data_IF_311054645832
#
_entry.id   IF_311054645832
#
_cell.length_a   1.000
_cell.length_b   1.000
_cell.length_c   1.000
_cell.angle_alpha   90.00
_cell.angle_beta   90.00
_cell.angle_gamma   90.00
#
_symmetry.space_group_name_H-M   'P 1'
#
loop_
_entity.id
_entity.type
_entity.pdbx_description
1 polymer ?
#
# COMPACT_ATOMS: atom_id res chain seq x y z
N UNK A 1 -10.90 6.98 -15.11
CA UNK A 1 -12.12 6.73 -14.34
C UNK A 1 -11.67 7.38 -13.07
N UNK A 2 -12.84 7.29 -12.12
CA UNK A 2 -12.84 7.86 -10.86
C UNK A 2 -13.26 6.51 -9.84
N UNK A 3 -12.08 6.13 -8.59
CA UNK A 3 -12.66 4.90 -7.52
C UNK A 3 -12.27 5.69 -6.33
N UNK A 4 -12.97 5.79 -5.22
CA UNK A 4 -12.53 5.95 -4.16
C UNK A 4 -12.21 7.39 -4.07
N UNK A 5 -12.67 8.58 -5.06
CA UNK A 5 -12.02 9.78 -5.24
C UNK A 5 -11.03 10.14 -5.31
N UNK A 6 -10.10 8.91 -5.82
CA UNK A 6 -8.90 9.00 -6.85
C UNK A 6 -8.67 8.64 -7.96
N UNK A 7 -8.58 9.35 -8.96
CA UNK A 7 -8.40 9.29 -11.10
C UNK A 7 -7.47 7.78 -11.26
N UNK A 8 -7.82 7.06 -11.59
CA UNK A 8 -7.08 6.13 -12.52
C UNK A 8 -7.42 6.42 -14.19
N UNK A 9 -6.07 6.35 -14.57
CA UNK A 9 -6.06 6.80 -15.88
C UNK A 9 -6.28 5.37 -16.66
N UNK A 10 -6.96 5.60 -17.62
CA UNK A 10 -7.63 4.63 -18.54
C UNK A 10 -6.42 3.56 -19.44
N UNK A 11 -5.31 4.42 -19.81
CA UNK A 11 -4.34 4.03 -21.01
C UNK A 11 -3.23 3.25 -19.51
N UNK A 12 -3.64 2.89 -18.65
CA UNK A 12 -2.95 2.09 -18.00
C UNK A 12 -2.94 1.08 -17.41
N UNK A 13 -2.54 -0.63 -17.57
CA UNK A 13 -2.38 -1.76 -16.71
C UNK A 13 -2.70 -1.60 -15.42
N UNK A 14 -4.31 -2.20 -15.26
CA UNK A 14 -4.81 -2.40 -13.91
C UNK A 14 -4.04 -2.41 -12.36
N UNK A 15 -3.06 -3.54 -12.46
CA UNK A 15 -2.37 -3.64 -11.59
C UNK A 15 -1.89 -2.07 -10.99
N UNK A 16 -0.96 -1.71 -12.16
CA UNK A 16 0.12 -0.42 -11.80
C UNK A 16 -0.71 0.81 -11.86
N UNK A 17 -2.05 0.84 -12.01
CA UNK A 17 -3.28 2.02 -11.51
C UNK A 17 -3.22 1.65 -10.26
N UNK A 18 -3.57 0.64 -9.70
CA UNK A 18 -3.98 0.13 -8.21
C UNK A 18 -3.34 1.08 -7.15
N UNK A 19 -1.74 0.90 -8.07
CA UNK A 19 -0.73 1.66 -6.79
C UNK A 19 -1.10 3.12 -6.87
N UNK A 20 -1.54 3.62 -7.39
CA UNK A 20 -2.31 5.15 -6.84
C UNK A 20 -2.87 5.08 -6.03
N UNK A 21 -3.33 4.16 -5.39
CA UNK A 21 -4.06 4.20 -4.10
C UNK A 21 -2.68 3.53 -2.76
N UNK A 22 -3.07 4.22 -1.83
CA UNK A 22 -2.06 4.25 -0.38
C UNK A 22 -2.24 2.97 -0.05
N UNK A 23 -1.24 2.38 -0.01
CA UNK A 23 -1.23 0.98 1.12
C UNK A 23 -0.93 -0.20 -0.15
N UNK A 24 -1.33 0.07 -1.38
CA UNK A 24 -1.52 -0.95 -2.43
C UNK A 24 0.29 -0.95 -2.75
N UNK A 25 0.67 -1.93 -3.01
CA UNK A 25 1.89 -2.32 -3.49
C UNK A 25 1.96 -2.96 -4.44
N UNK A 26 2.92 -3.81 -5.26
CA UNK A 26 3.36 -4.41 -6.64
C UNK A 26 2.59 -5.77 -6.57
N UNK A 27 2.71 -6.34 -4.95
CA UNK A 27 2.31 -7.53 -5.16
C UNK A 27 0.86 -8.15 -4.45
N UNK A 28 0.71 -6.71 -3.47
CA UNK A 28 -1.11 -6.52 -3.30
C UNK A 28 -1.50 -6.32 -4.68
N UNK A 29 -1.06 -5.42 -5.34
CA UNK A 29 -1.89 -5.49 -6.89
C UNK A 29 -1.90 -6.59 -7.09
N UNK A 30 -0.86 -7.10 -7.94
CA UNK A 30 -1.17 -8.38 -8.53
C UNK A 30 -1.97 -9.45 -7.89
N UNK A 31 -2.26 -9.81 -6.74
CA UNK A 31 -2.94 -10.46 -5.59
C UNK A 31 -4.54 -9.87 -5.63
N UNK A 32 -5.07 -8.70 -5.64
CA UNK A 32 -6.06 -8.04 -6.13
C UNK A 32 -6.88 -8.57 -7.71
N UNK A 33 -6.11 -8.40 -8.81
CA UNK A 33 -5.95 -8.59 -9.92
C UNK A 33 -6.26 -9.93 -9.79
N UNK A 34 -5.65 -11.18 -9.44
CA UNK A 34 -5.56 -12.71 -9.14
C UNK A 34 -7.05 -12.89 -8.47
N UNK A 35 -7.50 -12.46 -7.48
CA UNK A 35 -8.76 -12.51 -6.73
C UNK A 35 -10.14 -11.96 -7.20
N UNK A 36 -9.70 -10.91 -8.22
CA UNK A 36 -11.27 -10.85 -9.15
C UNK A 36 -10.77 -10.95 -10.31
N UNK A 37 -10.25 -12.08 -10.73
CA UNK A 37 -10.03 -12.92 -12.18
C UNK A 37 -9.54 -12.19 -13.80
N UNK A 38 -9.43 -11.25 -12.76
CA UNK A 38 -8.89 -9.79 -14.08
C UNK A 38 -7.59 -10.14 -14.47
N UNK A 39 -6.69 -10.28 -16.03
CA UNK A 39 -5.94 -10.44 -16.50
C UNK A 39 -4.90 -9.48 -16.45
N UNK A 40 -3.38 -9.74 -15.92
CA UNK A 40 -2.40 -8.66 -15.68
C UNK A 40 -2.15 -7.47 -16.75
N UNK A 41 -2.70 -8.18 -18.26
CA UNK A 41 -2.25 -7.07 -19.49
C UNK A 41 -3.57 -6.20 -19.39
N UNK A 42 -4.73 -6.44 -18.90
CA UNK A 42 -5.74 -5.56 -19.20
C UNK A 42 -5.51 -4.20 -18.52
N UNK A 43 -6.56 -3.75 -19.51
CA UNK A 43 -6.09 -2.14 -19.46
C UNK A 43 -7.47 -1.49 -18.20
N UNK A 44 -7.33 -0.50 -17.48
CA UNK A 44 -8.57 -0.18 -16.83
C UNK A 44 -9.58 0.09 -17.47
N UNK A 45 -9.36 0.72 -19.04
CA UNK A 45 -10.54 0.65 -19.64
C UNK A 45 -11.14 -0.21 -20.10
N UNK A 46 -10.60 -1.30 -20.11
CA UNK A 46 -11.24 -3.32 -20.35
C UNK A 46 -12.35 -3.63 -19.84
N UNK A 47 -12.27 -2.74 -18.24
CA UNK A 47 -12.86 -3.52 -17.35
C UNK A 47 -14.33 -3.39 -16.93
N UNK A 48 -15.00 -4.49 -16.67
CA UNK A 48 -16.44 -3.77 -16.99
C UNK A 48 -16.84 -3.15 -16.11
N UNK A 49 -18.07 -2.69 -15.68
CA UNK A 49 -18.68 -1.87 -14.43
C UNK A 49 -18.69 -2.52 -13.20
N UNK A 50 -19.52 -4.24 -13.67
CA UNK A 50 -19.62 -4.89 -12.26
C UNK A 50 -17.87 -5.33 -11.78
N UNK A 51 -17.05 -5.20 -12.76
CA UNK A 51 -15.75 -5.51 -11.94
C UNK A 51 -15.02 -4.53 -11.37
N UNK A 52 -15.47 -3.33 -11.71
CA UNK A 52 -15.26 -1.69 -11.06
C UNK A 52 -15.89 -1.80 -9.68
N UNK A 53 -17.45 -1.82 -9.82
CA UNK A 53 -17.66 -1.95 -8.70
C UNK A 53 -17.22 -2.77 -7.13
N UNK A 54 -17.22 -4.08 -7.74
CA UNK A 54 -16.68 -4.92 -7.23
C UNK A 54 -15.31 -4.54 -6.63
N UNK A 55 -14.17 -4.66 -7.11
CA UNK A 55 -12.98 -3.58 -6.86
C UNK A 55 -13.75 -2.62 -6.02
N UNK A 56 -13.87 -1.37 -5.92
CA UNK A 56 -14.48 -0.23 -5.34
C UNK A 56 -14.75 -0.82 -3.86
N UNK A 57 -16.15 -1.86 -3.89
CA UNK A 57 -16.32 -2.22 -2.77
C UNK A 57 -15.08 -3.01 -1.77
N UNK A 58 -14.79 -3.95 -2.69
CA UNK A 58 -13.25 -4.66 -1.62
C UNK A 58 -12.43 -3.04 -1.36
N UNK A 59 -12.03 -2.32 -2.05
CA UNK A 59 -11.10 -1.47 -1.48
C UNK A 59 -11.80 -0.63 -0.74
N UNK A 60 -13.33 -0.24 -0.27
CA UNK A 60 -13.76 0.08 0.68
C UNK A 60 -13.77 -0.44 1.58
N UNK A 61 -13.88 -1.74 1.95
CA UNK A 61 -13.90 -2.34 2.88
C UNK A 61 -13.15 -4.21 2.36
N UNK A 62 -11.86 -4.31 2.45
CA UNK A 62 -11.07 -5.44 2.29
C UNK A 62 -11.41 -7.05 3.18
N UNK A 63 -11.84 -6.46 4.33
CA UNK A 63 -12.57 -7.69 5.18
C UNK A 63 -13.43 -8.50 4.97
N UNK A 64 -14.61 -7.31 4.04
CA UNK A 64 -16.15 -7.99 3.17
C UNK A 64 -15.64 -8.78 1.80
N UNK A 65 -14.74 -9.05 1.93
CA UNK A 65 -14.32 -9.78 0.44
C UNK A 65 -13.97 -11.50 0.61
N UNK A 66 -14.69 -12.37 -0.20
CA UNK A 66 -14.70 -13.42 -0.04
C UNK A 66 -13.57 -14.42 -0.30
N UNK A 67 -12.69 -15.25 0.73
CA UNK A 67 -11.20 -15.77 0.54
C UNK A 67 -11.45 -16.24 -0.41
N UNK A 68 -9.98 -15.75 -1.14
CA UNK A 68 -9.75 -16.43 -2.54
C UNK A 68 -10.14 -18.13 -2.74
N UNK A 69 -10.50 -18.58 -3.58
CA UNK A 69 -10.88 -19.70 -4.00
C UNK A 69 -9.26 -20.26 -4.46
N UNK A 70 -9.06 -20.80 -2.66
CA UNK A 70 -8.13 -21.99 -2.64
C UNK A 70 -8.33 -23.39 -3.81
N UNK A 71 -7.73 -23.33 -4.97
CA UNK A 71 -7.10 -24.44 -5.23
C UNK A 71 -6.69 -25.07 -4.45
N UNK A 72 -7.27 -26.55 -3.79
CA UNK A 72 -6.79 -27.81 -2.94
C UNK A 72 -5.20 -27.52 -4.59
N UNK A 73 -4.35 -27.91 -3.66
CA UNK A 73 -2.93 -27.97 -4.06
C UNK A 73 -2.98 -28.92 -4.57
N UNK A 74 -3.33 -29.41 -5.86
CA UNK A 74 -2.83 -30.66 -6.61
C UNK A 74 -2.30 -31.68 -5.48
N UNK A 75 -2.31 -32.54 -5.04
CA UNK A 75 -1.48 -33.06 -4.21
C UNK A 75 0.07 -33.57 -4.56
N UNK A 76 0.76 -33.10 -4.42
CA UNK A 76 2.00 -33.35 -4.20
C UNK A 76 2.07 -34.40 -2.86
N UNK A 77 1.56 -35.47 -3.03
CA UNK A 77 2.01 -36.84 -2.12
C UNK A 77 1.92 -36.80 -0.31
N UNK A 78 0.58 -37.06 -0.13
CA UNK A 78 0.14 -37.45 0.88
C UNK A 78 1.61 -39.03 1.58
N UNK A 79 2.17 -39.01 1.66
CA UNK A 79 2.83 -39.96 1.72
C UNK A 79 4.50 -40.09 2.05
N UNK A 80 4.77 -39.40 3.42
CA UNK A 80 5.34 -39.72 4.79
C UNK A 80 5.37 -39.45 5.86
N UNK A 81 4.13 -39.79 6.64
CA UNK A 81 3.97 -40.10 7.75
C UNK A 81 5.33 -39.96 8.53
N UNK A 82 6.12 -39.46 9.02
CA UNK A 82 7.36 -39.14 9.53
C UNK A 82 7.17 -40.04 11.17
N UNK A 83 7.88 -40.83 12.26
CA UNK A 83 6.96 -40.95 12.76
C UNK A 83 7.26 -40.36 14.33
N UNK A 84 6.45 -39.74 15.17
CA UNK A 84 6.46 -39.53 16.34
C UNK A 84 7.38 -39.41 17.41
N UNK A 85 8.52 -38.51 17.57
CA UNK A 85 9.84 -37.87 18.54
C UNK A 85 9.59 -36.84 18.44
N UNK A 86 9.12 -36.12 19.81
CA UNK A 86 9.13 -35.04 20.64
C UNK A 86 9.45 -33.89 20.14
N UNK A 87 9.39 -32.68 18.95
CA UNK A 87 10.30 -31.94 18.37
C UNK A 87 9.11 -30.87 19.29
N UNK A 88 9.28 -29.82 19.96
CA UNK A 88 8.07 -29.22 20.73
C UNK A 88 7.74 -28.25 19.31
N UNK A 89 6.68 -28.10 18.69
CA UNK A 89 5.43 -27.86 17.75
C UNK A 89 6.40 -26.36 17.86
N UNK A 90 7.15 -26.18 16.59
CA UNK A 90 7.97 -24.92 16.42
C UNK A 90 6.57 -24.04 15.95
N UNK A 91 6.61 -22.35 16.49
CA UNK A 91 5.54 -22.08 16.21
C UNK A 91 5.19 -22.01 14.57
N UNK A 92 3.92 -22.68 14.34
CA UNK A 92 3.57 -23.37 13.00
C UNK A 92 2.89 -22.11 11.81
N UNK A 93 4.41 -21.95 11.26
CA UNK A 93 4.67 -20.49 10.51
C UNK A 93 3.13 -20.25 9.92
N UNK A 94 2.18 -19.16 10.50
CA UNK A 94 1.29 -18.88 10.17
C UNK A 94 0.85 -19.31 8.62
N UNK A 95 0.04 -20.46 8.59
CA UNK A 95 -0.29 -20.95 7.59
C UNK A 95 -1.71 -20.01 6.70
N UNK A 96 -1.13 -19.53 6.00
CA UNK A 96 -1.96 -18.58 4.28
C UNK A 96 -3.43 -17.74 5.54
N UNK A 97 -2.71 -16.92 6.12
CA UNK A 97 -3.61 -15.35 6.55
C UNK A 97 -3.86 -14.96 4.85
N UNK A 98 -4.79 -14.47 4.56
CA UNK A 98 -5.48 -13.78 3.47
C UNK A 98 -4.37 -12.14 3.86
N UNK A 99 -2.94 -11.77 3.78
CA UNK A 99 -2.86 -10.76 3.22
C UNK A 99 -3.62 -9.50 2.70
N UNK A 100 -4.79 -9.75 1.78
CA UNK A 100 -5.38 -8.53 1.92
C UNK A 100 -6.39 -8.36 2.90
N UNK A 101 -6.64 -9.19 3.52
CA UNK A 101 -8.06 -9.10 4.53
C UNK A 101 -7.54 -7.41 5.16
N UNK A 102 -6.60 -7.60 6.05
CA UNK A 102 -6.09 -6.46 7.23
C UNK A 102 -5.02 -5.09 6.38
N UNK A 103 -5.40 -4.91 5.03
CA UNK A 103 -4.74 -3.60 4.41
C UNK A 103 -5.87 -2.60 4.53
N UNK A 104 -4.62 -1.32 5.50
CA UNK A 104 -5.39 -0.23 5.59
C UNK A 104 -4.93 0.65 4.36
N UNK A 105 -6.36 1.45 3.90
CA UNK A 105 -6.23 1.69 2.99
C UNK A 105 -6.49 3.50 2.85
N UNK A 106 -5.83 4.12 2.23
CA UNK A 106 -5.74 5.50 1.67
C UNK A 106 -5.72 6.25 3.39
N UNK A 107 -7.26 6.78 3.25
CA UNK A 107 -7.52 7.75 4.91
C UNK A 107 -7.05 7.09 6.06
N UNK A 108 -7.38 5.84 6.26
CA UNK A 108 -6.76 4.59 7.74
C UNK A 108 -5.21 4.61 7.53
N UNK A 109 -4.86 4.32 6.53
CA UNK A 109 -3.27 4.07 6.33
C UNK A 109 -2.74 5.26 6.97
N UNK A 110 -2.86 6.64 6.32
CA UNK A 110 -1.98 7.83 6.51
C UNK A 110 -2.77 8.35 8.15
N UNK A 111 -4.04 8.58 8.44
CA UNK A 111 -4.46 8.12 9.71
C UNK A 111 -3.43 7.87 10.71
N UNK A 112 -3.27 6.63 10.47
CA UNK A 112 -2.94 6.04 11.41
C UNK A 112 -1.19 6.08 11.47
N UNK A 113 -0.93 6.71 10.37
CA UNK A 113 0.86 7.44 10.48
C UNK A 113 1.05 8.47 11.27
N UNK A 114 -0.18 9.50 10.96
CA UNK A 114 0.19 10.80 11.71
C UNK A 114 -0.12 10.82 13.37
N UNK A 115 -1.42 10.11 13.36
CA UNK A 115 -2.04 9.35 14.80
C UNK A 115 -0.38 8.91 15.76
N UNK A 116 0.68 8.12 14.81
CA UNK A 116 1.76 7.40 15.67
C UNK A 116 2.62 8.73 15.70
N UNK A 117 3.05 9.49 14.77
CA UNK A 117 3.66 10.40 14.93
C UNK A 117 3.62 11.84 16.12
N UNK A 118 2.12 11.91 15.81
CA UNK A 118 1.89 13.17 17.03
C UNK A 118 1.65 12.55 18.11
N UNK A 119 1.44 11.21 19.15
CA UNK A 119 2.08 10.38 19.90
C UNK A 119 3.15 10.79 20.07
N UNK A 120 4.03 10.13 19.72
CA UNK A 120 5.83 10.35 20.07
C UNK A 120 5.83 11.52 20.27
N UNK A 121 5.30 12.73 19.62
CA UNK A 121 5.58 14.18 19.71
C UNK A 121 5.06 14.91 21.29
N UNK A 122 3.94 14.16 21.66
CA UNK A 122 2.77 14.76 22.70
C UNK A 122 3.86 13.57 23.61
N UNK A 123 4.14 12.64 23.74
CA UNK A 123 4.92 12.04 25.21
C UNK A 123 6.51 12.67 24.79
N UNK A 124 7.24 13.62 23.68
CA UNK A 124 8.08 14.04 23.90
C UNK A 124 9.78 13.05 23.66
N UNK A 125 9.41 12.31 22.91
CA UNK A 125 10.06 11.18 22.66
C UNK A 125 11.62 11.71 22.15
N UNK A 126 12.40 11.40 21.69
CA UNK A 126 13.42 11.42 20.96
C UNK A 126 13.20 11.59 19.37
N UNK A 127 12.44 10.11 19.08
CA UNK A 127 12.04 10.59 18.12
C UNK A 127 10.55 11.45 17.37
N UNK A 128 10.07 11.71 18.61
CA UNK A 128 9.06 12.68 17.95
C UNK A 128 9.85 14.14 18.04
N UNK A 129 10.60 14.44 18.79
CA UNK A 129 11.47 15.54 18.80
C UNK A 129 12.50 15.56 17.46
N UNK A 130 12.73 14.37 17.23
CA UNK A 130 13.41 14.48 15.54
C UNK A 130 12.34 14.58 14.50
N UNK A 131 11.36 14.23 14.32
CA UNK A 131 10.42 14.41 13.75
C UNK A 131 9.94 16.07 13.62
N UNK A 132 9.30 16.58 15.11
CA UNK A 132 9.26 18.19 14.65
C UNK A 132 10.49 18.70 14.25
N UNK A 133 11.49 18.85 14.33
CA UNK A 133 12.84 19.26 13.45
C UNK A 133 12.98 19.13 12.26
N UNK A 134 12.01 18.04 11.86
CA UNK A 134 12.18 17.22 10.42
C UNK A 134 13.73 16.54 10.29
N UNK A 135 14.53 16.27 11.10
CA UNK A 135 15.83 15.63 11.22
C UNK A 135 15.76 14.25 11.13
N UNK A 136 16.66 13.13 10.51
CA UNK A 136 16.59 11.85 10.51
C UNK A 136 16.33 11.52 11.52
N UNK A 137 15.73 10.10 11.94
CA UNK A 137 15.34 9.56 13.31
C UNK A 137 15.73 8.38 13.72
N UNK A 138 16.47 7.42 12.43
CA UNK A 138 17.54 6.17 12.79
C UNK A 138 18.37 6.06 12.90
N UNK A 139 19.02 7.36 13.51
CA UNK A 139 20.53 7.72 13.88
C UNK A 139 21.00 7.99 12.78
N UNK A 140 21.10 8.03 11.67
CA UNK A 140 21.48 8.84 10.78
C UNK A 140 22.26 10.24 10.89
N UNK A 141 23.08 10.13 10.43
CA UNK A 141 24.12 11.58 10.46
C UNK A 141 23.52 13.11 9.67
N UNK A 142 23.23 13.87 10.91
CA UNK A 142 23.08 15.02 10.24
C UNK A 142 23.37 16.25 9.54
N UNK A 143 24.68 16.35 9.70
CA UNK A 143 25.73 16.65 8.94
C UNK A 143 25.76 16.82 7.18
N UNK A 144 25.19 15.92 7.15
CA UNK A 144 25.22 15.48 5.29
C UNK A 144 23.71 15.03 4.99
N UNK A 145 22.75 14.61 5.75
CA UNK A 145 21.73 14.23 5.44
C UNK A 145 19.97 14.99 5.88
N UNK A 146 20.40 16.80 6.73
CA UNK A 146 19.74 17.35 7.22
C UNK A 146 18.22 18.15 6.39
N UNK A 147 19.13 18.20 5.27
CA UNK A 147 18.62 19.35 4.03
C UNK A 147 17.88 18.00 3.17
N UNK A 148 17.80 16.79 3.09
CA UNK A 148 17.26 15.69 2.58
C UNK A 148 15.84 15.10 3.66
N UNK A 149 16.35 15.22 4.85
CA UNK A 149 14.88 15.20 5.68
C UNK A 149 14.25 16.19 5.95
N UNK A 150 14.97 17.27 6.21
CA UNK A 150 13.85 18.47 5.94
C UNK A 150 12.78 18.49 5.09
N UNK A 151 13.77 17.95 3.37
CA UNK A 151 13.02 18.42 2.56
C UNK A 151 11.28 17.02 2.69
N UNK A 152 11.67 16.06 2.86
CA UNK A 152 10.84 15.41 3.07
C UNK A 152 10.27 14.45 4.24
N UNK A 153 10.66 14.94 5.24
CA UNK A 153 9.74 14.19 6.62
C UNK A 153 8.67 15.52 7.13
N UNK A 154 8.26 15.77 6.01
CA UNK A 154 6.70 16.88 6.15
C UNK A 154 5.31 15.54 6.62
N UNK A 155 4.33 16.19 7.51
CA UNK A 155 3.42 15.38 7.81
C UNK A 155 2.46 15.25 6.45
N UNK A 156 2.04 15.64 5.45
CA UNK A 156 1.90 15.39 4.41
C UNK A 156 3.01 15.65 3.56
N UNK A 157 3.43 14.24 2.87
CA UNK A 157 4.34 13.97 1.99
C UNK A 157 3.58 14.48 0.47
N UNK A 158 4.25 15.16 -0.07
CA UNK A 158 3.80 15.74 -0.80
C UNK A 158 4.17 14.13 -2.17
N UNK A 159 2.74 13.63 -2.39
CA UNK A 159 3.03 12.80 -3.07
C UNK A 159 3.84 13.07 -4.41
N UNK A 160 4.80 12.28 -4.63
CA UNK A 160 5.94 12.03 -5.57
C UNK A 160 5.01 11.05 -5.86
N UNK A 161 3.38 11.24 -6.79
CA UNK A 161 3.09 10.39 -7.64
C UNK A 161 3.94 10.41 -8.61
N UNK A 162 4.99 9.13 -9.02
CA UNK A 162 5.93 8.89 -10.25
C UNK A 162 4.74 8.76 -11.45
N UNK A 163 3.62 9.89 -11.38
CA UNK A 163 3.10 10.08 -12.47
C UNK A 163 3.45 11.23 -13.30
N UNK A 164 4.46 11.01 -14.73
CA UNK A 164 4.60 12.36 -15.47
C UNK A 164 3.27 13.45 -15.11
N UNK A 165 3.41 14.39 -14.23
CA UNK A 165 2.54 15.72 -14.55
C UNK A 165 3.11 15.50 -16.09
N UNK A 166 1.91 15.73 -17.31
CA UNK A 166 2.65 16.07 -18.27
C UNK A 166 2.98 17.17 -18.49
N UNK A 167 4.20 17.18 -19.10
CA UNK A 167 5.08 18.61 -19.09
C UNK A 167 3.86 19.30 -20.11
N UNK A 168 2.84 20.47 -19.64
CA UNK A 168 2.18 20.92 -20.41
C UNK A 168 0.72 21.61 -19.51
N UNK A 169 0.94 23.04 -18.97
CA UNK A 169 -0.19 23.27 -18.89
C UNK A 169 -0.17 24.61 -17.50
N UNK A 170 0.86 25.52 -18.08
CA UNK A 170 0.90 26.87 -17.43
C UNK A 170 1.53 26.88 -15.99
N UNK A 171 2.55 27.64 -16.07
CA UNK A 171 3.00 27.84 -14.90
C UNK A 171 2.40 29.63 -15.03
N UNK A 172 1.39 29.80 -13.92
CA UNK A 172 1.42 31.35 -13.62
C UNK A 172 2.16 32.43 -12.72
N UNK A 173 2.52 33.35 -13.79
CA UNK A 173 3.38 33.97 -13.28
C UNK A 173 3.60 34.22 -11.68
N UNK A 174 5.14 33.65 -11.24
CA UNK A 174 5.80 34.17 -10.12
C UNK A 174 5.75 36.04 -9.77
N UNK A 175 4.55 36.81 -9.47
CA UNK A 175 4.83 37.83 -8.70
C UNK A 175 5.60 37.88 -7.56
N UNK A 176 6.72 38.56 -7.82
CA UNK A 176 7.88 38.79 -6.26
C UNK A 176 7.29 40.19 -5.96
N UNK A 177 7.15 39.91 -4.80
CA UNK A 177 7.41 41.00 -3.45
C UNK A 177 7.85 40.09 -2.51
#
# INVERSE_FOLDING_TARGET
MFVLGVNLPDNHLVWRALRSFYGLNYHTGKQVCARFQIHLKCRVSELSNTQLAALGAFLSSPATAAPPLRCRRAGIDEQSAVPLSAAPPAPERARGRDVLRELKLESEGRRVIRENIAHHREIGTYVGRRHAMHLPVRGQKTKRNARTAARLNRIDRRGFATWCVPFGLELGPSSAR
#
